data_IF_849802144969
#
_entry.id   IF_849802144969
#
_cell.length_a   1.000
_cell.length_b   1.000
_cell.length_c   1.000
_cell.angle_alpha   90.00
_cell.angle_beta   90.00
_cell.angle_gamma   90.00
#
_symmetry.space_group_name_H-M   'P 1'
#
loop_
_entity.id
_entity.type
_entity.pdbx_description
1 polymer ?
#
# COMPACT_ATOMS: atom_id res chain seq x y z
N UNK A 1 13.86 -4.49 -4.51
CA UNK A 1 13.37 -5.36 -4.19
C UNK A 1 13.83 -5.61 -3.04
N UNK A 2 12.93 -6.06 -1.62
CA UNK A 2 13.75 -6.65 -0.03
C UNK A 2 14.86 -5.45 0.53
N UNK A 3 14.82 -4.50 -0.31
CA UNK A 3 15.40 -3.58 0.39
C UNK A 3 14.71 -2.66 0.75
N UNK A 4 14.99 -1.56 2.54
CA UNK A 4 13.83 -0.34 2.61
C UNK A 4 14.50 0.70 1.64
N UNK A 5 12.90 0.42 0.90
CA UNK A 5 13.19 1.77 -0.34
C UNK A 5 12.39 2.81 0.31
N UNK A 6 12.76 3.25 1.43
CA UNK A 6 12.40 4.62 2.08
C UNK A 6 13.44 5.76 0.90
N UNK A 7 14.24 5.06 -0.04
CA UNK A 7 14.84 6.00 -1.36
C UNK A 7 14.01 5.74 -2.43
N UNK A 8 12.75 4.97 -2.61
CA UNK A 8 12.17 5.26 -3.78
C UNK A 8 11.14 6.42 -3.54
N UNK A 9 11.93 7.77 -4.48
CA UNK A 9 11.21 8.85 -4.49
C UNK A 9 9.72 8.63 -4.65
N UNK A 10 9.57 7.77 -5.65
CA UNK A 10 8.09 7.60 -6.36
C UNK A 10 6.93 7.38 -5.64
N UNK A 11 7.32 6.76 -4.65
CA UNK A 11 6.15 6.04 -3.72
C UNK A 11 5.96 7.15 -2.70
N UNK A 12 6.88 7.69 -2.55
CA UNK A 12 6.65 8.92 -1.85
C UNK A 12 5.80 10.38 -2.07
N UNK A 13 6.13 10.46 -3.83
CA UNK A 13 5.50 11.38 -4.40
C UNK A 13 3.78 11.01 -4.52
N UNK A 14 3.53 9.79 -5.05
CA UNK A 14 2.10 9.07 -4.43
C UNK A 14 1.82 9.43 -3.83
N UNK A 15 2.42 9.00 -2.29
CA UNK A 15 1.69 9.27 -0.71
C UNK A 15 1.20 10.95 -0.64
N UNK A 16 2.37 11.71 -0.89
CA UNK A 16 2.12 13.09 -0.85
C UNK A 16 0.99 13.76 -2.01
N UNK A 17 0.70 13.11 -3.49
CA UNK A 17 -0.07 13.30 -4.24
C UNK A 17 -1.42 13.10 -3.57
N UNK A 18 -1.79 11.97 -2.83
CA UNK A 18 -2.73 11.39 -2.32
C UNK A 18 -3.05 12.70 -1.26
N UNK A 19 -2.30 12.65 -0.23
CA UNK A 19 -2.31 13.22 0.92
C UNK A 19 -3.02 14.78 0.56
N UNK A 20 -2.62 15.69 -0.76
CA UNK A 20 -2.58 16.65 -1.20
C UNK A 20 -4.03 16.76 -1.70
N UNK A 21 -4.56 15.43 -2.24
CA UNK A 21 -6.43 15.36 -2.31
C UNK A 21 -6.95 15.53 -0.97
N UNK A 22 -6.95 15.59 -0.17
CA UNK A 22 -7.08 15.34 1.04
C UNK A 22 -8.09 13.60 1.76
N UNK A 23 -7.01 13.20 0.89
CA UNK A 23 -7.29 11.36 1.22
C UNK A 23 -6.53 11.56 2.44
N UNK A 24 -6.59 10.76 3.36
CA UNK A 24 -5.83 9.75 4.74
C UNK A 24 -5.31 9.02 4.05
N UNK A 25 -4.09 8.79 4.60
CA UNK A 25 -3.19 7.82 4.09
C UNK A 25 -2.01 7.19 5.08
N UNK A 26 -2.64 5.92 5.07
CA UNK A 26 -1.95 4.85 6.06
C UNK A 26 -0.66 4.20 5.42
N UNK A 27 0.55 4.50 5.64
CA UNK A 27 1.84 3.42 4.97
C UNK A 27 2.22 2.28 6.15
N UNK A 28 1.99 1.58 5.34
CA UNK A 28 3.04 0.40 6.05
C UNK A 28 3.91 -0.37 4.69
N UNK A 29 5.28 -0.66 5.92
CA UNK A 29 6.49 -0.84 5.12
C UNK A 29 7.18 -2.04 6.19
N UNK A 30 7.31 -3.03 5.88
CA UNK A 30 8.01 -4.06 7.16
C UNK A 30 9.71 -3.83 6.83
N UNK A 31 10.04 -3.06 5.90
CA UNK A 31 11.41 -2.51 5.64
C UNK A 31 11.62 -1.02 5.99
N UNK A 32 10.68 -0.14 5.86
CA UNK A 32 11.09 1.35 5.94
C UNK A 32 11.10 1.47 7.35
N UNK A 33 12.63 2.38 7.78
CA UNK A 33 12.58 2.94 9.32
C UNK A 33 11.66 3.84 9.24
N UNK A 34 11.01 3.79 10.45
CA UNK A 34 10.09 4.70 10.80
C UNK A 34 10.25 6.21 11.19
N UNK A 35 11.35 6.03 11.54
CA UNK A 35 12.24 7.19 12.03
C UNK A 35 12.94 8.35 11.00
N UNK A 36 13.23 7.61 10.34
CA UNK A 36 14.00 7.97 8.70
C UNK A 36 12.77 8.59 8.11
N UNK A 37 11.83 7.69 7.96
CA UNK A 37 10.43 8.23 7.21
C UNK A 37 9.90 9.59 8.01
N UNK A 38 10.05 9.65 9.30
CA UNK A 38 9.07 10.59 10.20
C UNK A 38 10.06 12.30 9.97
N UNK A 39 11.41 11.56 10.10
CA UNK A 39 12.36 12.99 10.27
C UNK A 39 12.79 13.17 8.50
N UNK A 40 12.94 12.48 7.18
CA UNK A 40 12.97 12.83 5.64
C UNK A 40 11.60 13.50 4.82
N UNK A 41 10.14 12.80 5.57
CA UNK A 41 9.15 13.28 4.46
C UNK A 41 7.48 13.71 5.47
N UNK A 42 8.23 13.68 7.15
CA UNK A 42 7.47 14.18 7.59
C UNK A 42 6.06 13.35 7.89
N UNK A 43 6.23 12.00 7.24
CA UNK A 43 5.06 10.42 7.14
C UNK A 43 5.28 9.89 8.53
N UNK A 44 4.03 9.10 8.68
CA UNK A 44 4.05 8.18 9.54
C UNK A 44 3.61 6.70 8.96
N UNK A 45 4.98 5.65 9.10
CA UNK A 45 4.31 4.39 9.12
C UNK A 45 3.92 3.52 10.30
N UNK A 46 2.60 2.74 9.88
CA UNK A 46 2.37 2.04 10.45
C UNK A 46 2.73 0.03 10.66
N UNK A 47 2.79 -0.14 11.46
CA UNK A 47 3.66 -1.56 11.55
C UNK A 47 2.58 -2.39 10.68
N UNK A 48 1.43 -2.33 10.91
CA UNK A 48 0.24 -3.44 10.41
C UNK A 48 -0.77 -2.20 10.02
N UNK A 49 -1.70 -2.61 8.64
CA UNK A 49 -2.63 -1.94 8.52
C UNK A 49 -3.76 -2.62 9.21
N UNK A 50 -5.18 -1.74 9.25
CA UNK A 50 -6.33 -1.76 10.19
C UNK A 50 -7.62 -2.89 9.49
N UNK A 51 -8.08 -3.76 9.99
CA UNK A 51 -8.94 -4.80 8.76
C UNK A 51 -10.01 -4.05 8.82
N UNK A 52 -10.90 -4.09 7.53
CA UNK A 52 -12.24 -2.99 7.32
C UNK A 52 -12.09 -1.99 7.25
N UNK A 53 -10.95 -1.45 7.69
CA UNK A 53 -10.98 0.04 7.29
C UNK A 53 -10.50 0.90 6.42
N UNK A 54 -10.41 0.62 5.14
CA UNK A 54 -9.84 1.11 4.33
C UNK A 54 -11.04 0.91 2.71
N UNK A 55 -10.71 1.88 1.85
CA UNK A 55 -11.46 2.07 0.78
C UNK A 55 -10.95 1.59 -0.75
N UNK A 56 -9.50 2.07 -0.52
CA UNK A 56 -8.51 1.33 -1.49
C UNK A 56 -7.59 1.08 -0.45
N UNK A 57 -6.88 0.10 -1.68
CA UNK A 57 -5.51 -0.43 -0.90
C UNK A 57 -4.24 0.03 -2.38
N UNK A 58 -3.17 0.26 -2.28
CA UNK A 58 -2.34 0.93 -2.95
C UNK A 58 -0.97 -0.48 -2.72
N UNK A 59 -0.79 -1.17 -3.83
CA UNK A 59 0.54 -2.15 -3.93
C UNK A 59 1.77 -1.55 -4.74
N UNK A 60 2.45 -0.87 -3.93
CA UNK A 60 3.50 0.28 -4.56
C UNK A 60 4.53 -0.58 -4.91
N UNK A 61 4.85 -1.68 -4.04
CA UNK A 61 6.11 -2.32 -3.93
C UNK A 61 5.89 -3.69 -3.97
N UNK A 62 7.09 -4.44 -4.79
CA UNK A 62 7.11 -5.84 -4.51
C UNK A 62 7.92 -6.52 -3.30
N UNK A 63 7.40 -6.33 -2.10
CA UNK A 63 8.26 -6.88 -0.44
C UNK A 63 7.61 -8.56 -0.99
N UNK A 64 8.51 -8.89 -0.81
CA UNK A 64 7.70 -10.36 -0.08
C UNK A 64 7.50 -11.15 0.80
N UNK A 65 6.80 -9.94 1.83
CA UNK A 65 5.77 -10.41 2.87
C UNK A 65 4.37 -10.19 2.07
N UNK A 66 4.35 -9.04 1.29
CA UNK A 66 3.17 -8.85 0.07
C UNK A 66 2.87 -9.64 -0.92
N UNK A 67 4.23 -10.60 -1.38
CA UNK A 67 4.19 -11.34 -2.69
C UNK A 67 3.41 -12.78 -2.35
N UNK A 68 3.79 -13.11 -0.30
CA UNK A 68 3.20 -14.44 -0.15
C UNK A 68 1.25 -13.77 0.19
N UNK A 69 0.71 -12.31 0.29
CA UNK A 69 -0.62 -12.27 0.50
C UNK A 69 -1.08 -12.97 -0.79
N UNK A 70 -2.49 -13.28 -0.39
CA UNK A 70 -3.48 -13.25 -1.17
C UNK A 70 -4.78 -12.56 -1.36
N UNK A 71 -5.48 -12.69 -2.45
CA UNK A 71 -6.53 -12.04 -2.74
C UNK A 71 -7.90 -11.88 -1.22
N UNK A 72 -7.98 -12.53 -0.64
CA UNK A 72 -8.74 -12.76 0.64
C UNK A 72 -7.83 -11.97 2.22
N UNK A 73 -7.00 -11.79 1.55
CA UNK A 73 -6.06 -10.95 3.05
C UNK A 73 -5.95 -9.38 2.80
N UNK A 74 -6.58 -9.55 1.65
CA UNK A 74 -6.17 -7.56 1.41
C UNK A 74 -7.39 -7.30 1.23
N UNK A 75 -8.53 -8.21 0.91
CA UNK A 75 -10.44 -8.31 1.05
C UNK A 75 -10.99 -8.15 2.42
N UNK A 76 -9.97 -8.49 3.49
CA UNK A 76 -10.25 -8.36 4.72
C UNK A 76 -9.81 -6.74 5.31
N UNK A 77 -8.89 -6.57 4.56
CA UNK A 77 -8.66 -4.72 4.72
C UNK A 77 -9.21 -3.70 4.42
N UNK A 78 -10.29 -3.96 3.70
CA UNK A 78 -11.24 -3.60 2.83
C UNK A 78 -12.46 -3.27 3.42
N UNK A 79 -12.89 -2.13 3.41
CA UNK A 79 -14.27 -1.96 4.90
C UNK A 79 -15.39 -2.29 3.83
N UNK A 80 -15.70 -2.55 2.63
CA UNK A 80 -16.69 -2.84 1.71
C UNK A 80 -16.33 -3.98 0.24
N UNK A 81 -17.28 -4.84 0.36
CA UNK A 81 -17.29 -5.36 -1.24
C UNK A 81 -17.08 -4.72 -2.06
N UNK A 82 -16.25 -3.74 -2.30
CA UNK A 82 -16.04 -2.76 -3.72
C UNK A 82 -14.89 -1.67 -3.37
N UNK A 83 -13.97 -2.16 -2.14
CA UNK A 83 -12.26 -1.86 -2.56
C UNK A 83 -11.83 -1.75 -3.23
N UNK A 84 -10.79 -0.66 -3.88
CA UNK A 84 -10.17 -0.58 -4.84
C UNK A 84 -8.84 -1.31 -4.78
N UNK A 85 -8.27 -2.18 -5.30
CA UNK A 85 -6.72 -2.74 -5.09
C UNK A 85 -5.86 -2.39 -6.28
N UNK A 86 -5.38 -1.55 -6.23
CA UNK A 86 -4.24 -0.64 -6.84
C UNK A 86 -3.02 -0.99 -7.12
N UNK A 87 -2.66 -1.86 -7.74
CA UNK A 87 -1.28 -3.30 -8.16
C UNK A 87 -0.56 -2.59 -9.28
N UNK A 88 0.66 -1.14 -8.65
CA UNK A 88 1.24 -0.79 -9.71
C UNK A 88 2.77 -1.55 -10.05
N UNK A 89 3.18 -3.03 -9.76
CA UNK A 89 3.91 -3.88 -10.71
C UNK A 89 3.06 -4.39 -10.81
N UNK A 90 1.88 -4.84 -10.78
CA UNK A 90 1.11 -5.92 -11.80
C UNK A 90 1.31 -7.21 -11.11
N UNK A 91 1.78 -7.12 -9.80
CA UNK A 91 1.88 -9.23 -9.21
C UNK A 91 0.31 -9.64 -9.18
N UNK A 92 -0.76 -9.05 -8.94
CA UNK A 92 -1.87 -9.42 -8.77
C UNK A 92 -2.92 -10.23 -10.25
N UNK A 93 -2.08 -9.41 -11.52
CA UNK A 93 -2.85 -9.33 -12.75
C UNK A 93 -3.73 -10.98 -12.87
N UNK A 94 -4.91 -11.04 -12.42
CA UNK A 94 -6.02 -12.10 -12.92
C UNK A 94 -5.84 -13.09 -11.80
N UNK A 95 -5.07 -12.31 -10.55
CA UNK A 95 -5.54 -12.72 -9.36
C UNK A 95 -6.44 -13.03 -8.42
N UNK A 96 -7.14 -10.97 -8.84
CA UNK A 96 -8.27 -10.61 -7.78
C UNK A 96 -9.63 -10.64 -8.70
N UNK A 97 -10.53 -11.04 -7.78
CA UNK A 97 -12.14 -11.05 -8.29
C UNK A 97 -12.94 -10.48 -7.30
N UNK A 98 -12.76 -10.33 -6.33
CA UNK A 98 -13.48 -9.74 -5.23
C UNK A 98 -13.19 -8.56 -4.99
N UNK A 99 -12.02 -7.77 -5.48
CA UNK A 99 -11.95 -5.97 -5.42
C UNK A 99 -11.96 -5.29 -6.86
N UNK A 100 -12.43 -4.09 -6.96
CA UNK A 100 -11.77 -3.68 -7.96
C UNK A 100 -10.76 -3.71 -7.98
N UNK A 101 -10.15 -4.42 -9.31
CA UNK A 101 -8.66 -4.63 -9.71
C UNK A 101 -8.43 -3.31 -10.65
N UNK A 102 -6.79 -2.77 -10.05
CA UNK A 102 -6.64 -1.84 -11.52
C UNK A 102 -4.86 -2.00 -11.70
N UNK A 103 -3.97 -1.78 -12.40
CA UNK A 103 -2.64 -2.43 -12.39
C UNK A 103 -1.78 -1.22 -13.76
N UNK A 104 -0.95 -1.05 -13.58
CA UNK A 104 -0.43 -0.46 -14.70
C UNK A 104 -0.09 -1.32 -15.54
#
# INVERSE_FOLDING_TARGET
ENVADTRNSKVIDVIQELMSYNIDVDVVDPFADPVEVEEEYALRIKDAPETGAYDAIVLAVAHSPYTAMKEEDFAALVRNEKGVFADIKGLYRGQINALDYWSL
#
